data_IF_652961053586
#
_entry.id   IF_652961053586
#
_cell.length_a   1.000
_cell.length_b   1.000
_cell.length_c   1.000
_cell.angle_alpha   90.00
_cell.angle_beta   90.00
_cell.angle_gamma   90.00
#
_symmetry.space_group_name_H-M   'P 1'
#
loop_
_entity.id
_entity.type
_entity.pdbx_description
1 polymer ?
#
# COMPACT_ATOMS: atom_id res chain seq x y z
N UNK A 1 43.68 8.62 19.88
CA UNK A 1 42.48 9.00 18.13
C UNK A 1 41.63 7.96 18.17
N UNK A 2 40.09 8.14 18.43
CA UNK A 2 39.36 7.59 18.64
C UNK A 2 38.10 7.91 17.70
N UNK A 3 38.15 7.14 16.30
CA UNK A 3 37.44 7.32 15.29
C UNK A 3 35.46 6.36 15.57
N UNK A 4 34.83 6.98 16.27
CA UNK A 4 33.54 6.25 16.64
C UNK A 4 33.09 6.50 15.35
N UNK A 5 32.98 5.01 14.57
CA UNK A 5 31.93 4.34 13.67
C UNK A 5 30.42 4.38 14.51
N UNK A 6 29.66 5.34 14.20
CA UNK A 6 28.69 5.19 13.99
C UNK A 6 27.87 3.79 13.52
N UNK A 7 27.52 2.73 14.08
CA UNK A 7 27.02 1.77 13.46
C UNK A 7 25.31 1.55 14.25
N UNK A 8 24.82 2.90 13.81
CA UNK A 8 23.34 2.65 14.15
C UNK A 8 23.13 1.13 14.46
N UNK A 9 23.08 0.56 15.25
CA UNK A 9 22.83 -1.18 15.46
C UNK A 9 20.94 -0.34 15.81
N UNK A 10 20.42 -0.79 15.28
CA UNK A 10 18.76 -0.13 15.37
C UNK A 10 18.28 -1.75 15.92
N UNK A 11 18.28 -1.82 16.84
CA UNK A 11 17.51 -3.18 17.47
C UNK A 11 16.73 -3.61 17.22
N UNK A 12 16.44 -4.69 16.99
CA UNK A 12 15.24 -5.80 16.74
C UNK A 12 13.90 -4.58 17.60
N UNK A 13 13.28 -3.94 17.01
CA UNK A 13 12.20 -4.01 17.87
C UNK A 13 11.07 -5.23 18.05
N UNK A 14 10.60 -5.40 19.61
CA UNK A 14 9.38 -6.50 19.49
C UNK A 14 8.01 -6.07 19.23
N UNK A 15 7.86 -5.97 18.03
CA UNK A 15 6.45 -6.07 17.54
C UNK A 15 6.25 -6.07 16.38
N UNK A 16 6.94 -7.20 15.67
CA UNK A 16 7.12 -7.43 14.59
C UNK A 16 6.29 -8.67 13.89
N UNK A 17 4.90 -8.55 14.63
CA UNK A 17 3.83 -9.78 13.99
C UNK A 17 2.40 -9.01 14.23
N UNK A 18 2.01 -8.47 13.05
CA UNK A 18 1.58 -8.89 12.03
C UNK A 18 1.16 -8.04 11.17
N UNK A 19 1.71 -9.24 9.74
CA UNK A 19 1.23 -7.94 8.59
C UNK A 19 2.54 -6.77 8.05
N UNK A 20 3.58 -7.21 7.52
CA UNK A 20 3.88 -5.83 6.61
C UNK A 20 4.51 -6.55 5.58
N UNK A 21 3.55 -7.32 4.27
CA UNK A 21 3.25 -7.62 3.21
C UNK A 21 4.14 -8.89 2.51
N UNK A 22 3.54 -9.98 2.61
CA UNK A 22 4.08 -11.58 2.25
C UNK A 22 3.69 -11.31 0.44
N UNK A 23 3.06 -10.16 0.29
CA UNK A 23 2.78 -10.33 -1.14
C UNK A 23 1.34 -11.06 -1.00
N UNK A 24 0.17 -10.67 -0.25
CA UNK A 24 -1.40 -10.56 -0.18
C UNK A 24 -2.08 -11.91 -0.35
N UNK A 25 -2.44 -12.72 0.67
CA UNK A 25 -2.92 -13.85 0.15
C UNK A 25 -4.48 -13.44 0.31
N UNK A 26 -4.81 -13.41 -1.36
CA UNK A 26 -6.22 -12.00 -1.43
C UNK A 26 -7.30 -13.73 -1.40
N UNK A 27 -8.39 -13.76 -1.38
CA UNK A 27 -9.02 -14.47 -1.96
C UNK A 27 -9.03 -14.86 -3.41
N UNK A 28 -9.40 -15.87 -4.06
CA UNK A 28 -9.95 -16.05 -5.41
C UNK A 28 -10.34 -15.25 -6.57
N UNK A 29 -11.48 -14.24 -5.58
CA UNK A 29 -12.31 -13.41 -5.99
C UNK A 29 -11.62 -12.66 -6.23
N UNK A 30 -10.57 -11.98 -6.08
CA UNK A 30 -9.54 -10.48 -6.64
C UNK A 30 -8.84 -11.68 -7.96
N UNK A 31 -9.51 -11.06 -8.73
CA UNK A 31 -8.93 -11.42 -9.91
C UNK A 31 -7.73 -10.63 -10.58
N UNK A 32 -6.49 -11.16 -9.94
CA UNK A 32 -5.19 -10.62 -9.99
C UNK A 32 -4.74 -11.36 -12.00
N UNK A 33 -5.09 -10.67 -13.11
CA UNK A 33 -4.54 -11.20 -14.54
C UNK A 33 -3.18 -11.18 -14.47
N UNK A 34 -2.32 -10.00 -13.58
CA UNK A 34 -0.74 -10.14 -13.56
C UNK A 34 -0.02 -8.99 -12.71
N UNK A 35 0.28 -10.12 -11.29
CA UNK A 35 0.23 -9.34 -10.29
C UNK A 35 2.18 -8.44 -10.16
N UNK A 36 2.55 -9.37 -11.57
CA UNK A 36 3.60 -8.77 -11.66
C UNK A 36 4.13 -7.61 -12.14
N UNK A 37 2.99 -6.90 -12.42
CA UNK A 37 2.96 -5.53 -12.60
C UNK A 37 3.72 -4.33 -11.64
N UNK A 38 3.45 -4.81 -10.26
CA UNK A 38 3.66 -3.99 -8.96
C UNK A 38 5.11 -4.79 -8.90
N UNK A 39 6.27 -5.64 -8.92
CA UNK A 39 7.60 -5.79 -8.71
C UNK A 39 8.80 -4.57 -9.06
N UNK A 40 7.90 -3.78 -9.70
CA UNK A 40 8.74 -2.64 -10.13
C UNK A 40 8.56 -1.73 -9.27
N UNK A 41 7.61 -1.45 -8.11
CA UNK A 41 7.51 -0.42 -7.38
C UNK A 41 7.52 -1.17 -5.99
N UNK A 42 7.62 -2.34 -5.36
CA UNK A 42 7.44 -3.19 -4.46
C UNK A 42 8.70 -3.02 -3.90
N UNK A 43 10.17 -3.09 -3.85
CA UNK A 43 11.49 -2.16 -3.64
C UNK A 43 11.21 -0.85 -3.14
N UNK A 44 10.65 -0.10 -3.28
CA UNK A 44 10.30 1.39 -2.66
C UNK A 44 9.67 1.40 -1.63
N UNK A 45 8.49 0.24 -1.86
CA UNK A 45 7.56 0.37 -0.93
C UNK A 45 8.00 -0.34 0.51
N UNK A 46 8.89 -1.63 0.39
CA UNK A 46 9.73 -2.21 1.14
C UNK A 46 10.70 -1.13 1.83
N UNK A 47 10.93 -0.36 1.00
CA UNK A 47 12.03 0.83 1.71
C UNK A 47 11.56 2.31 2.72
N UNK A 48 10.22 1.57 2.82
CA UNK A 48 9.43 2.62 3.54
C UNK A 48 9.45 4.55 2.66
N UNK A 49 9.29 3.80 0.97
CA UNK A 49 10.04 5.53 -0.04
C UNK A 49 8.20 5.60 -0.40
N UNK A 50 7.31 5.46 0.36
CA UNK A 50 5.89 5.62 -0.07
C UNK A 50 5.36 6.30 -1.02
N UNK A 51 6.00 7.56 -0.75
CA UNK A 51 5.18 8.87 -1.72
C UNK A 51 5.65 8.59 -3.27
N UNK A 52 6.86 8.04 -3.38
CA UNK A 52 7.97 7.71 -4.65
C UNK A 52 6.98 6.27 -5.03
N UNK A 53 6.61 5.29 -4.48
CA UNK A 53 6.53 4.18 -4.39
C UNK A 53 4.67 4.20 -5.11
N UNK A 54 3.74 5.53 -4.49
CA UNK A 54 2.70 6.06 -5.01
C UNK A 54 2.76 6.20 -6.27
N UNK A 55 3.59 7.37 -6.68
CA UNK A 55 4.02 7.96 -7.73
C UNK A 55 4.49 7.00 -8.98
N UNK A 56 5.20 6.27 -8.37
CA UNK A 56 5.43 4.86 -9.66
C UNK A 56 4.30 4.15 -10.35
N UNK A 57 3.41 4.23 -8.90
CA UNK A 57 2.18 3.13 -9.31
C UNK A 57 0.88 3.47 -10.33
N UNK A 58 0.99 5.12 -10.08
CA UNK A 58 0.04 5.33 -10.93
C UNK A 58 0.40 5.75 -11.89
N UNK A 59 2.09 5.67 -12.63
CA UNK A 59 1.94 5.05 -14.00
C UNK A 59 1.62 3.43 -14.39
N UNK A 60 1.56 2.65 -13.59
CA UNK A 60 1.55 1.67 -13.69
C UNK A 60 -0.05 1.55 -13.74
N UNK A 61 -0.93 2.02 -12.79
CA UNK A 61 -2.36 2.53 -13.12
C UNK A 61 -2.98 2.64 -14.79
N UNK A 62 -2.47 3.94 -14.70
CA UNK A 62 -2.58 4.36 -16.26
C UNK A 62 -2.40 3.41 -17.55
N UNK A 63 -1.14 2.35 -17.15
CA UNK A 63 -0.66 1.33 -18.00
C UNK A 63 -1.93 0.59 -18.08
N UNK A 64 -2.17 -0.27 -17.38
CA UNK A 64 -3.27 -0.91 -16.90
C UNK A 64 -4.25 -0.49 -16.17
N UNK A 65 -5.22 0.10 -16.20
CA UNK A 65 -6.21 0.54 -15.43
C UNK A 65 -7.69 -0.36 -15.37
N UNK A 66 -7.77 -1.65 -16.07
CA UNK A 66 -8.23 -2.85 -16.02
C UNK A 66 -8.08 -3.20 -14.70
N UNK A 67 -6.88 -3.11 -13.45
CA UNK A 67 -6.19 -3.99 -12.53
C UNK A 67 -6.55 -3.64 -11.40
N UNK A 68 -7.64 -3.74 -10.69
CA UNK A 68 -8.41 -3.37 -9.06
C UNK A 68 -7.14 -3.24 -8.23
N UNK A 69 -5.76 -4.13 -7.95
CA UNK A 69 -5.37 -4.08 -7.15
C UNK A 69 -4.20 -3.65 -7.38
N UNK A 70 -3.75 -2.37 -8.81
CA UNK A 70 -2.80 -1.35 -8.75
C UNK A 70 -3.27 -0.33 -7.81
N UNK A 71 -4.76 -0.13 -8.19
CA UNK A 71 -5.20 1.26 -6.93
C UNK A 71 -5.04 0.56 -6.04
N UNK A 72 -5.56 -0.01 -5.59
CA UNK A 72 -5.58 -0.76 -3.99
C UNK A 72 -3.84 -0.56 -3.33
N UNK A 73 -3.09 -0.94 -4.00
CA UNK A 73 -1.40 -0.93 -3.25
C UNK A 73 -0.89 0.76 -4.03
N UNK A 74 -1.56 1.51 -4.62
CA UNK A 74 -0.77 3.15 -4.61
C UNK A 74 -2.10 3.55 -3.68
N UNK A 75 -3.30 3.03 -3.46
CA UNK A 75 -3.73 3.39 -2.12
C UNK A 75 -3.23 3.01 -0.67
N UNK A 76 -2.76 2.25 -0.79
CA UNK A 76 -1.63 2.05 0.41
C UNK A 76 -0.54 2.94 0.45
N UNK A 77 0.46 3.43 -0.56
CA UNK A 77 1.70 4.15 -0.43
C UNK A 77 1.02 5.41 -0.11
N UNK A 78 0.00 5.93 -0.81
CA UNK A 78 -0.56 7.42 -0.42
C UNK A 78 -1.00 7.25 1.23
N UNK A 79 -1.77 6.37 1.46
CA UNK A 79 -2.10 6.21 3.18
C UNK A 79 -0.87 6.58 4.00
N UNK A 80 0.03 5.94 3.76
CA UNK A 80 1.20 5.74 4.58
C UNK A 80 2.09 6.97 4.00
N UNK A 81 1.80 7.45 3.22
CA UNK A 81 2.81 8.96 2.66
C UNK A 81 2.06 10.22 3.18
N UNK A 82 0.62 9.89 3.58
CA UNK A 82 -0.15 10.76 4.16
C UNK A 82 -1.31 11.64 3.27
N UNK A 83 -0.73 11.28 1.99
CA UNK A 83 -1.34 12.06 0.92
C UNK A 83 -2.69 11.57 1.04
N UNK A 84 -3.47 12.05 2.15
CA UNK A 84 -4.68 11.01 2.01
C UNK A 84 -6.02 11.39 1.27
N UNK A 85 -6.35 12.43 0.48
CA UNK A 85 -7.57 12.40 -0.60
C UNK A 85 -7.38 11.71 -1.47
N UNK A 86 -5.86 11.24 -2.04
CA UNK A 86 -5.65 10.70 -3.00
C UNK A 86 -5.81 9.19 -2.68
N UNK A 87 -5.02 8.86 -1.37
CA UNK A 87 -5.50 7.50 -1.20
C UNK A 87 -6.60 7.14 -0.81
N UNK A 88 -8.18 7.37 -0.78
CA UNK A 88 -9.70 7.76 -0.53
C UNK A 88 -10.15 7.37 -1.73
N UNK A 89 -9.27 8.01 -2.92
CA UNK A 89 -9.73 8.24 -4.43
C UNK A 89 -9.53 6.91 -5.04
N UNK A 90 -8.23 6.40 -4.83
CA UNK A 90 -7.67 5.26 -5.49
C UNK A 90 -8.08 3.73 -4.61
N UNK A 91 -8.97 4.04 -3.00
CA UNK A 91 -9.31 2.71 -2.70
C UNK A 91 -10.62 3.02 -3.28
N UNK A 92 -11.43 4.08 -3.45
CA UNK A 92 -12.76 3.87 -4.20
C UNK A 92 -12.65 3.35 -5.14
N UNK A 93 -11.69 3.54 -6.04
CA UNK A 93 -11.37 3.01 -7.44
C UNK A 93 -11.09 1.43 -7.39
N UNK A 94 -10.57 1.09 -6.21
CA UNK A 94 -10.40 -0.32 -6.29
C UNK A 94 -11.43 -1.12 -5.86
N UNK A 95 -12.39 -0.10 -5.36
CA UNK A 95 -13.49 -0.87 -4.35
C UNK A 95 -14.75 -1.30 -5.90
N UNK A 96 -14.71 -0.02 -6.57
CA UNK A 96 -15.93 -0.42 -7.64
C UNK A 96 -15.46 -1.21 -9.08
N UNK A 97 -14.18 -2.12 -8.54
CA UNK A 97 -13.31 -2.89 -9.77
C UNK A 97 -13.74 -4.28 -8.97
N UNK A 98 -13.56 -3.98 -7.62
CA UNK A 98 -14.10 -5.49 -6.83
C UNK A 98 -14.24 -4.71 -4.83
N UNK A 99 -15.44 -5.12 -4.91
CA UNK A 99 -16.17 -5.12 -3.73
C UNK A 99 -14.86 -5.54 -2.94
N UNK A 100 -14.41 -6.78 -2.49
CA UNK A 100 -13.82 -7.06 -1.41
C UNK A 100 -12.92 -6.20 -1.40
N UNK A 101 -12.50 -5.22 -1.70
CA UNK A 101 -11.25 -4.03 -1.42
C UNK A 101 -11.49 -3.74 -0.29
N UNK A 102 -13.33 -3.18 0.06
CA UNK A 102 -13.50 -2.91 1.26
C UNK A 102 -13.20 -3.43 2.22
N UNK A 103 -13.56 -4.50 2.80
CA UNK A 103 -13.29 -5.53 3.60
C UNK A 103 -12.47 -5.64 3.95
N UNK A 104 -10.89 -5.81 2.70
CA UNK A 104 -9.51 -5.47 3.10
C UNK A 104 -8.97 -4.50 4.05
N UNK A 105 -9.61 -2.69 3.01
CA UNK A 105 -9.45 -2.21 3.64
C UNK A 105 -9.50 -1.63 5.45
N UNK A 106 -10.24 -2.07 6.01
CA UNK A 106 -10.89 -1.98 7.29
C UNK A 106 -9.83 -3.00 8.05
N UNK A 107 -9.27 -4.08 7.28
CA UNK A 107 -8.08 -4.58 8.14
C UNK A 107 -6.65 -4.41 8.02
N UNK A 108 -6.26 -3.63 7.25
CA UNK A 108 -5.35 -3.17 6.46
C UNK A 108 -4.80 -1.95 7.34
N UNK A 109 -3.46 -1.89 7.85
CA UNK A 109 -3.39 -1.20 8.62
C UNK A 109 -2.46 0.31 7.93
N UNK A 110 -2.43 -0.36 6.14
CA UNK A 110 -1.80 0.98 5.98
C UNK A 110 -2.98 1.74 5.87
N UNK A 111 -4.00 1.61 6.22
CA UNK A 111 -5.19 2.89 6.13
C UNK A 111 -5.51 3.13 7.40
N UNK A 112 -4.69 2.98 8.70
CA UNK A 112 -5.12 3.49 10.17
C UNK A 112 -5.01 4.85 9.88
N UNK A 113 -4.08 5.59 9.03
CA UNK A 113 -4.33 6.94 9.03
C UNK A 113 -5.32 7.89 8.85
N UNK A 114 -6.22 7.06 7.78
CA UNK A 114 -7.23 6.95 6.52
C UNK A 114 -8.21 6.38 7.51
N UNK A 115 -8.73 5.66 8.55
CA UNK A 115 -9.34 4.72 8.70
C UNK A 115 -10.71 5.50 9.62
N UNK A 116 -10.19 6.76 10.21
CA UNK A 116 -10.94 7.73 10.73
C UNK A 116 -11.68 9.05 9.75
N UNK A 117 -11.31 8.94 8.29
CA UNK A 117 -11.85 9.46 7.68
C UNK A 117 -13.53 9.90 7.36
N UNK A 118 -14.30 10.88 7.24
CA UNK A 118 -15.61 10.78 7.04
C UNK A 118 -15.55 10.06 5.23
N UNK A 119 -14.67 10.29 4.46
CA UNK A 119 -14.69 10.01 2.98
C UNK A 119 -13.96 8.44 3.02
N UNK A 120 -13.07 7.86 3.94
CA UNK A 120 -12.99 6.00 3.86
C UNK A 120 -14.16 5.35 4.65
N UNK A 121 -15.08 6.10 5.59
CA UNK A 121 -15.91 4.77 5.85
C UNK A 121 -17.01 4.68 4.79
N UNK A 122 -17.21 5.67 3.91
CA UNK A 122 -17.71 5.71 2.43
C UNK A 122 -17.33 5.29 1.33
N UNK A 123 -15.81 5.38 1.78
CA UNK A 123 -15.07 4.41 0.17
C UNK A 123 -15.49 2.68 0.34
#
# INVERSE_FOLDING_TARGET
MATRDAACHCGQLPGYDSRRHHWVRLPDSIQRHAPELWDSVRPLYDAGRFAEAADRGRGLIEARPDQAYLYYNVACCESLAGRTADAIEHLRQAIDRWEGCRDMAKEDSDFDSIRDEPAHSRA
#
